data_IF_097718644688
#
_entry.id   IF_097718644688
#
_cell.length_a   1.000
_cell.length_b   1.000
_cell.length_c   1.000
_cell.angle_alpha   90.00
_cell.angle_beta   90.00
_cell.angle_gamma   90.00
#
_symmetry.space_group_name_H-M   'P 1'
#
loop_
_entity.id
_entity.type
_entity.pdbx_description
1 polymer ?
#
# COMPACT_ATOMS: atom_id res chain seq x y z
N UNK A 1 42.15 -3.89 23.99
CA UNK A 1 42.76 -5.13 24.13
C UNK A 1 43.29 -5.51 22.56
N UNK A 2 44.60 -5.51 21.63
CA UNK A 2 44.61 -5.23 20.68
C UNK A 2 45.50 -6.80 19.88
N UNK A 3 44.46 -7.61 19.24
CA UNK A 3 44.86 -8.94 18.67
C UNK A 3 45.23 -8.42 16.85
N UNK A 4 46.81 -9.05 16.02
CA UNK A 4 46.93 -8.89 14.76
C UNK A 4 47.70 -9.50 14.39
N UNK A 5 46.80 -10.92 13.97
CA UNK A 5 47.07 -11.87 13.23
C UNK A 5 47.55 -11.92 11.55
N UNK A 6 48.20 -12.23 11.15
CA UNK A 6 48.60 -12.29 9.70
C UNK A 6 48.11 -13.46 8.95
N UNK A 7 47.08 -14.36 9.96
CA UNK A 7 46.26 -15.47 9.74
C UNK A 7 44.99 -15.53 10.40
N UNK A 8 45.00 -16.18 11.55
CA UNK A 8 43.55 -16.54 12.15
C UNK A 8 43.54 -16.39 13.57
N UNK A 9 42.83 -15.45 14.35
CA UNK A 9 42.45 -15.93 16.08
C UNK A 9 41.63 -16.70 16.01
N UNK A 10 41.88 -17.38 17.22
CA UNK A 10 40.99 -18.85 17.61
C UNK A 10 41.41 -18.60 19.02
N UNK A 11 40.28 -17.87 19.55
CA UNK A 11 39.77 -17.98 21.26
C UNK A 11 38.47 -18.87 21.66
N UNK A 12 38.77 -18.68 23.06
CA UNK A 12 37.32 -19.69 23.33
C UNK A 12 36.39 -18.37 23.78
N UNK A 13 37.68 -18.14 25.56
CA UNK A 13 36.77 -16.66 26.03
C UNK A 13 37.90 -15.99 26.04
N UNK A 14 36.88 -14.28 26.21
CA UNK A 14 38.17 -13.58 26.12
C UNK A 14 36.94 -12.10 26.81
N UNK A 15 37.72 -11.94 28.00
CA UNK A 15 37.44 -10.57 28.53
C UNK A 15 38.28 -9.67 28.47
N UNK A 16 37.88 -7.99 27.80
CA UNK A 16 38.78 -7.28 27.80
C UNK A 16 38.14 -5.80 28.63
N UNK A 17 38.81 -5.54 29.04
CA UNK A 17 38.33 -4.07 30.21
C UNK A 17 37.79 -2.46 29.62
N UNK A 18 38.39 -3.12 28.47
CA UNK A 18 38.25 -2.02 27.68
C UNK A 18 38.04 -1.91 26.22
N UNK A 19 38.38 -1.30 25.48
CA UNK A 19 38.13 -1.26 24.15
C UNK A 19 38.70 -3.09 23.56
N UNK A 20 38.34 -3.62 22.44
CA UNK A 20 38.80 -4.74 21.51
C UNK A 20 39.10 -4.50 19.88
N UNK A 21 40.03 -4.99 19.76
CA UNK A 21 40.50 -4.49 18.29
C UNK A 21 40.89 -6.02 17.96
N UNK A 22 40.66 -6.81 16.97
CA UNK A 22 40.88 -7.91 16.42
C UNK A 22 41.20 -7.63 15.14
N UNK A 23 42.26 -8.35 14.14
CA UNK A 23 42.28 -8.29 12.83
C UNK A 23 43.36 -9.41 12.65
N UNK A 24 42.37 -10.22 11.53
CA UNK A 24 42.86 -11.25 10.77
C UNK A 24 43.21 -11.66 9.61
N UNK A 25 44.05 -11.70 9.23
CA UNK A 25 44.09 -12.27 7.52
C UNK A 25 43.66 -13.11 7.05
N UNK A 26 42.71 -14.11 7.48
CA UNK A 26 41.94 -15.51 7.40
C UNK A 26 40.85 -15.24 8.49
N UNK A 27 40.26 -15.87 8.96
CA UNK A 27 39.21 -16.13 10.20
C UNK A 27 39.76 -15.81 11.59
N UNK A 28 38.68 -15.19 12.31
CA UNK A 28 38.08 -15.06 13.26
C UNK A 28 37.00 -15.79 14.28
N UNK A 29 37.37 -16.87 15.00
CA UNK A 29 36.23 -17.55 15.61
C UNK A 29 36.39 -17.41 17.67
N UNK A 30 35.80 -17.20 18.11
CA UNK A 30 35.38 -16.95 19.60
C UNK A 30 33.86 -17.53 19.88
N UNK A 31 34.14 -18.19 20.91
CA UNK A 31 32.59 -18.71 21.92
C UNK A 31 32.26 -17.91 22.21
N UNK A 32 32.70 -16.58 23.31
CA UNK A 32 32.38 -15.67 23.89
C UNK A 32 33.67 -14.45 24.43
N UNK A 33 32.73 -13.03 23.91
CA UNK A 33 33.49 -11.71 23.77
C UNK A 33 33.18 -10.85 25.00
N UNK A 34 33.68 -10.19 25.52
CA UNK A 34 33.27 -9.30 26.83
C UNK A 34 34.41 -8.33 26.56
N UNK A 35 33.58 -7.15 26.31
CA UNK A 35 34.41 -5.90 26.49
C UNK A 35 33.68 -5.03 27.08
N UNK A 36 34.61 -4.14 27.73
CA UNK A 36 34.05 -2.76 28.93
C UNK A 36 33.44 -1.86 27.95
N UNK A 37 34.00 -1.53 26.85
CA UNK A 37 33.41 -0.27 26.02
C UNK A 37 33.19 -0.59 24.28
N UNK A 38 33.93 -0.78 23.79
CA UNK A 38 33.45 -1.26 22.23
C UNK A 38 34.58 -2.32 21.36
N UNK A 39 33.70 -2.86 20.49
CA UNK A 39 34.48 -4.25 19.53
C UNK A 39 34.52 -4.13 18.07
N UNK A 40 35.77 -3.93 17.97
CA UNK A 40 35.85 -3.60 16.05
C UNK A 40 36.51 -4.97 16.24
N UNK A 41 36.28 -5.91 14.81
CA UNK A 41 36.70 -6.92 14.36
C UNK A 41 36.73 -7.19 12.80
N UNK A 42 38.18 -7.49 12.52
CA UNK A 42 38.43 -7.62 10.95
C UNK A 42 38.89 -8.85 10.18
N UNK A 43 37.90 -9.51 9.16
CA UNK A 43 38.64 -10.59 8.98
C UNK A 43 38.61 -10.80 7.18
N UNK A 44 39.78 -10.86 6.59
CA UNK A 44 40.03 -11.46 5.33
C UNK A 44 39.67 -12.96 5.13
N UNK A 45 38.91 -13.90 5.99
CA UNK A 45 37.83 -14.40 5.97
C UNK A 45 36.77 -14.83 6.59
N UNK A 46 36.45 -15.16 6.91
CA UNK A 46 35.11 -15.88 7.98
C UNK A 46 35.01 -14.91 9.61
N UNK A 47 34.45 -14.46 9.68
CA UNK A 47 34.03 -13.99 11.57
C UNK A 47 32.83 -15.04 11.80
N UNK A 48 32.88 -15.75 12.77
CA UNK A 48 32.24 -16.91 13.86
C UNK A 48 32.40 -16.59 15.19
N UNK A 49 31.01 -15.41 15.58
CA UNK A 49 31.37 -15.56 17.18
C UNK A 49 30.03 -16.04 17.74
N UNK A 50 29.84 -16.84 18.81
CA UNK A 50 29.05 -17.17 19.94
C UNK A 50 28.32 -16.63 20.30
N UNK A 51 28.80 -15.71 21.40
CA UNK A 51 28.59 -14.56 21.84
C UNK A 51 29.40 -13.44 22.34
N UNK A 52 29.20 -12.21 21.74
CA UNK A 52 29.31 -10.70 21.62
C UNK A 52 29.19 -9.61 22.58
N UNK A 53 29.40 -9.20 23.88
CA UNK A 53 28.89 -7.99 24.18
C UNK A 53 30.06 -6.74 24.81
N UNK A 54 29.47 -5.76 24.34
CA UNK A 54 30.33 -4.38 24.45
C UNK A 54 29.48 -3.58 25.28
N UNK A 55 30.15 -2.79 26.07
CA UNK A 55 29.54 -1.61 27.12
C UNK A 55 29.17 -0.31 25.95
N UNK A 56 29.77 -0.46 24.67
CA UNK A 56 29.62 0.56 23.94
C UNK A 56 29.15 0.34 22.34
N UNK A 57 29.44 0.53 21.18
CA UNK A 57 29.11 -0.35 20.26
C UNK A 57 30.12 -1.61 19.73
N UNK A 58 29.29 -2.54 18.56
CA UNK A 58 30.26 -3.33 17.76
C UNK A 58 30.29 -3.17 16.62
N UNK A 59 31.80 -3.26 16.05
CA UNK A 59 31.69 -3.17 14.51
C UNK A 59 32.64 -4.73 13.70
N UNK A 60 31.81 -5.36 13.48
CA UNK A 60 32.08 -6.64 12.91
C UNK A 60 31.93 -6.49 11.12
N UNK A 61 33.86 -6.98 10.99
CA UNK A 61 33.75 -6.71 9.08
C UNK A 61 34.28 -8.02 8.59
N UNK A 62 33.93 -8.46 8.02
CA UNK A 62 34.07 -9.74 7.03
C UNK A 62 34.29 -9.88 5.06
N UNK A 63 35.43 -10.41 4.99
CA UNK A 63 35.09 -10.79 3.57
C UNK A 63 34.87 -12.07 3.38
N UNK A 64 34.45 -12.97 3.75
CA UNK A 64 33.49 -14.31 3.82
C UNK A 64 32.31 -13.99 4.55
N UNK A 65 31.62 -15.45 5.15
CA UNK A 65 30.55 -15.02 6.00
C UNK A 65 30.81 -14.61 7.24
N UNK A 66 29.77 -13.90 7.88
CA UNK A 66 29.95 -13.37 9.10
C UNK A 66 28.40 -13.86 9.98
N UNK A 67 29.13 -15.18 11.39
CA UNK A 67 28.03 -15.82 12.14
C UNK A 67 28.40 -15.31 13.28
N UNK A 68 26.99 -15.34 14.02
CA UNK A 68 26.98 -15.35 15.38
C UNK A 68 25.74 -15.44 16.17
N UNK A 69 26.09 -15.78 17.37
CA UNK A 69 24.97 -16.73 18.28
C UNK A 69 24.17 -15.18 18.81
N UNK A 70 24.84 -14.68 19.51
CA UNK A 70 24.01 -13.35 20.21
C UNK A 70 25.43 -12.43 20.10
N UNK A 71 24.47 -11.44 19.70
CA UNK A 71 25.40 -9.41 20.08
C UNK A 71 24.47 -8.55 20.62
N UNK A 72 25.00 -8.13 22.13
CA UNK A 72 24.68 -7.04 22.50
C UNK A 72 25.91 -5.93 23.01
N UNK A 73 24.79 -4.71 22.69
CA UNK A 73 25.74 -3.38 22.49
C UNK A 73 25.39 -2.24 22.91
N UNK A 74 25.58 -1.52 23.69
CA UNK A 74 25.09 -0.25 24.73
C UNK A 74 24.80 1.08 23.95
N UNK A 75 25.88 1.00 22.58
CA UNK A 75 25.45 1.89 21.58
C UNK A 75 24.74 0.99 19.98
N UNK A 76 25.33 1.31 19.00
CA UNK A 76 25.68 0.80 17.75
C UNK A 76 25.74 -0.35 17.61
N UNK A 77 25.20 -1.34 16.54
CA UNK A 77 25.92 -2.79 16.62
C UNK A 77 26.00 -2.63 14.25
N UNK A 78 27.05 -2.45 14.22
CA UNK A 78 27.48 -2.58 12.49
C UNK A 78 28.28 -4.32 12.07
N UNK A 79 27.46 -4.57 11.27
CA UNK A 79 27.75 -5.58 10.73
C UNK A 79 27.86 -5.94 8.96
N UNK A 80 29.27 -6.60 8.13
CA UNK A 80 29.44 -5.96 6.68
C UNK A 80 30.27 -7.45 6.64
N UNK A 81 29.83 -7.55 5.44
CA UNK A 81 29.97 -9.01 4.98
C UNK A 81 30.04 -8.80 3.53
N UNK A 82 31.70 -8.58 2.70
CA UNK A 82 31.90 -7.99 1.40
C UNK A 82 31.39 -9.08 0.60
N UNK A 83 31.56 -10.34 0.71
CA UNK A 83 31.71 -11.17 -0.58
C UNK A 83 30.67 -12.19 -0.26
N UNK A 84 30.07 -12.71 1.33
CA UNK A 84 29.38 -13.77 1.88
C UNK A 84 27.71 -13.17 2.29
N UNK A 85 27.13 -13.97 3.39
CA UNK A 85 25.95 -13.73 4.21
C UNK A 85 26.42 -12.87 5.74
N UNK A 86 25.52 -12.39 5.80
CA UNK A 86 25.37 -12.04 7.68
C UNK A 86 24.11 -13.15 8.42
N UNK A 87 24.60 -14.06 9.07
CA UNK A 87 23.53 -15.03 9.64
C UNK A 87 23.84 -14.90 11.24
N UNK A 88 22.96 -14.02 12.01
CA UNK A 88 22.70 -14.87 13.32
C UNK A 88 21.22 -15.09 14.16
N UNK A 89 21.58 -15.27 15.06
CA UNK A 89 20.52 -15.84 16.24
C UNK A 89 19.80 -13.95 16.54
N UNK A 90 20.37 -13.90 17.86
CA UNK A 90 20.33 -12.28 18.14
C UNK A 90 20.48 -11.78 18.32
N UNK A 91 20.10 -10.26 18.39
CA UNK A 91 20.66 -8.91 18.21
C UNK A 91 20.42 -7.69 19.39
N UNK A 92 20.85 -7.45 20.53
CA UNK A 92 20.41 -6.35 20.94
C UNK A 92 21.27 -4.96 21.21
N UNK A 93 20.60 -3.80 20.18
CA UNK A 93 21.20 -2.69 20.20
C UNK A 93 20.84 -1.95 20.81
N UNK A 94 21.15 -1.18 22.05
CA UNK A 94 21.01 0.24 22.68
C UNK A 94 20.72 1.58 21.38
N UNK A 95 21.45 0.79 20.83
CA UNK A 95 21.64 2.46 19.33
C UNK A 95 20.63 1.64 18.13
N UNK A 96 21.04 1.83 16.80
CA UNK A 96 21.19 1.50 15.57
C UNK A 96 21.49 -0.30 15.11
N UNK A 97 20.74 -0.91 14.33
CA UNK A 97 21.50 -1.83 13.43
C UNK A 97 21.93 -1.55 11.96
N UNK A 98 23.29 -1.68 11.31
CA UNK A 98 23.55 -1.73 10.34
C UNK A 98 24.09 -3.13 10.07
N UNK A 99 22.99 -3.78 8.94
CA UNK A 99 23.50 -5.20 8.47
C UNK A 99 23.84 -4.84 7.06
N UNK A 100 24.95 -5.30 6.46
CA UNK A 100 25.26 -5.31 5.20
C UNK A 100 26.08 -6.83 4.47
N UNK A 101 25.77 -7.17 3.67
CA UNK A 101 25.83 -8.60 3.23
C UNK A 101 25.76 -8.39 1.64
N UNK A 102 26.75 -9.01 0.91
CA UNK A 102 27.00 -8.94 -0.64
C UNK A 102 26.33 -10.46 -1.10
N UNK A 103 26.02 -11.47 0.00
CA UNK A 103 24.62 -12.57 -0.30
C UNK A 103 24.08 -12.07 0.35
N UNK A 104 23.53 -13.10 1.53
CA UNK A 104 22.06 -13.05 2.09
C UNK A 104 22.09 -12.61 3.28
N UNK A 105 21.03 -12.17 4.01
CA UNK A 105 21.24 -11.72 5.75
C UNK A 105 20.15 -12.64 6.34
N UNK A 106 20.04 -13.55 6.87
CA UNK A 106 19.30 -14.06 8.40
C UNK A 106 19.61 -13.76 9.58
N UNK A 107 18.75 -12.89 10.38
CA UNK A 107 18.77 -12.98 11.75
C UNK A 107 17.79 -13.21 12.07
N UNK A 108 17.46 -14.21 13.22
CA UNK A 108 16.43 -14.61 13.81
C UNK A 108 15.74 -13.50 14.85
N UNK A 109 16.49 -12.71 15.87
CA UNK A 109 15.75 -11.98 16.28
C UNK A 109 16.99 -10.48 16.62
N UNK A 110 16.20 -8.95 16.40
CA UNK A 110 16.64 -8.04 16.59
C UNK A 110 15.98 -6.89 17.41
N UNK A 111 16.39 -6.67 18.70
CA UNK A 111 15.45 -5.53 19.45
C UNK A 111 16.36 -4.75 19.60
N UNK A 112 16.35 -3.34 18.54
CA UNK A 112 16.86 -2.19 18.58
C UNK A 112 16.35 -0.87 18.67
N UNK A 113 16.81 -0.23 20.08
CA UNK A 113 16.70 1.34 20.61
C UNK A 113 15.78 2.20 19.52
N UNK A 114 16.82 1.77 18.37
CA UNK A 114 16.62 3.04 17.14
C UNK A 114 16.26 2.36 15.80
N UNK A 115 17.10 2.75 14.98
CA UNK A 115 16.84 1.92 13.77
C UNK A 115 17.59 0.63 13.22
N UNK A 116 16.70 0.04 12.64
CA UNK A 116 17.25 -1.07 11.69
C UNK A 116 17.58 -0.65 10.10
N UNK A 117 18.82 -1.03 9.84
CA UNK A 117 19.23 -1.28 8.15
C UNK A 117 19.51 -2.36 7.98
N UNK A 118 18.84 -2.98 6.91
CA UNK A 118 19.80 -4.33 6.32
C UNK A 118 19.63 -3.94 4.60
N UNK A 119 20.65 -4.32 4.21
CA UNK A 119 21.18 -4.47 3.01
C UNK A 119 21.91 -5.56 2.33
N UNK A 120 20.97 -6.38 1.36
CA UNK A 120 21.65 -7.24 0.86
C UNK A 120 21.73 -7.50 -0.85
N UNK A 121 22.59 -8.31 -1.24
CA UNK A 121 22.86 -9.00 -2.77
C UNK A 121 22.25 -9.74 -3.48
N UNK A 122 21.48 -10.79 -1.84
CA UNK A 122 20.39 -11.78 -2.12
C UNK A 122 18.92 -11.44 -1.23
N UNK A 123 18.88 -12.69 -0.52
CA UNK A 123 17.59 -12.81 0.08
C UNK A 123 17.78 -11.60 1.56
N UNK A 124 16.30 -11.53 2.37
CA UNK A 124 17.26 -11.26 3.44
C UNK A 124 15.43 -12.53 4.40
N UNK A 125 16.08 -12.40 5.89
CA UNK A 125 15.27 -13.19 6.15
C UNK A 125 15.06 -12.51 7.71
N UNK A 126 14.46 -12.39 8.00
CA UNK A 126 13.90 -11.94 9.44
C UNK A 126 13.09 -12.82 10.31
N UNK A 127 13.25 -13.32 11.34
CA UNK A 127 12.17 -13.77 11.69
C UNK A 127 11.51 -12.91 12.91
N UNK A 128 12.36 -11.91 13.64
CA UNK A 128 11.17 -10.80 14.61
C UNK A 128 12.17 -10.13 14.55
N UNK A 129 11.92 -8.60 14.74
CA UNK A 129 12.47 -7.26 15.11
C UNK A 129 11.52 -6.40 15.27
N UNK A 130 12.18 -5.43 16.14
CA UNK A 130 11.58 -4.24 16.76
C UNK A 130 12.52 -3.01 16.53
N UNK A 131 12.48 -2.27 16.27
CA UNK A 131 13.19 -0.61 16.24
C UNK A 131 12.64 0.29 16.49
N UNK A 132 13.21 0.89 17.59
CA UNK A 132 12.13 2.35 18.63
C UNK A 132 12.04 3.30 17.13
N UNK A 133 12.58 3.10 16.27
CA UNK A 133 12.75 4.03 15.05
C UNK A 133 12.24 3.50 13.56
N UNK A 134 12.84 4.00 12.95
CA UNK A 134 12.55 3.31 11.28
C UNK A 134 13.12 1.95 11.08
N UNK A 135 12.63 1.19 10.33
CA UNK A 135 13.15 -0.16 9.89
C UNK A 135 13.20 0.12 8.30
N UNK A 136 14.44 0.01 7.60
CA UNK A 136 14.78 0.17 6.06
C UNK A 136 15.35 -1.44 5.37
N UNK A 137 14.93 -2.28 5.18
CA UNK A 137 15.45 -3.57 4.71
C UNK A 137 15.40 -3.37 2.82
N UNK A 138 16.24 -3.54 2.19
CA UNK A 138 16.57 -3.32 0.84
C UNK A 138 17.36 -5.18 0.46
N UNK A 139 16.85 -5.76 -0.68
CA UNK A 139 17.50 -7.21 -0.77
C UNK A 139 17.37 -6.75 -2.54
N UNK A 140 18.37 -7.51 -3.25
CA UNK A 140 18.23 -7.86 -5.05
C UNK A 140 17.46 -9.40 -4.86
N UNK A 141 16.87 -10.33 -3.81
CA UNK A 141 16.09 -11.07 -3.80
C UNK A 141 15.11 -10.98 -3.09
N UNK A 142 14.46 -12.18 -2.46
CA UNK A 142 12.94 -11.82 -1.70
C UNK A 142 13.52 -11.22 -0.30
N UNK A 143 12.36 -10.88 0.78
CA UNK A 143 12.27 -10.46 1.84
C UNK A 143 11.40 -11.27 2.87
N UNK A 144 11.87 -12.25 3.18
CA UNK A 144 10.96 -13.00 4.54
C UNK A 144 10.74 -12.09 5.69
N UNK A 145 9.88 -11.55 6.48
CA UNK A 145 9.53 -11.25 7.38
C UNK A 145 8.73 -12.10 8.72
N UNK A 146 8.96 -12.40 9.61
CA UNK A 146 7.87 -13.09 10.43
C UNK A 146 7.30 -11.83 11.75
N UNK A 147 7.70 -11.32 12.21
CA UNK A 147 7.36 -10.38 12.64
C UNK A 147 8.29 -8.83 12.73
N UNK A 148 8.00 -7.82 12.08
CA UNK A 148 8.36 -6.80 11.95
C UNK A 148 7.72 -5.55 13.07
N UNK A 149 8.15 -4.75 13.56
CA UNK A 149 7.66 -3.46 14.32
C UNK A 149 8.55 -2.52 13.71
N UNK A 150 8.08 -0.83 13.66
CA UNK A 150 9.05 0.10 13.52
C UNK A 150 8.13 0.76 14.10
N UNK A 151 9.05 1.71 15.82
CA UNK A 151 8.22 3.03 16.00
C UNK A 151 7.51 4.36 15.51
N UNK A 152 8.36 4.09 14.24
CA UNK A 152 8.28 5.44 13.26
C UNK A 152 7.99 4.29 11.79
N UNK A 153 8.92 4.62 10.75
CA UNK A 153 8.21 4.32 9.34
C UNK A 153 8.73 2.87 8.77
N UNK A 154 8.37 1.89 8.16
CA UNK A 154 8.81 0.82 7.53
C UNK A 154 9.01 0.36 6.54
N UNK A 155 9.96 0.86 5.77
CA UNK A 155 10.43 0.72 4.04
C UNK A 155 10.72 -0.81 3.84
N UNK A 156 10.27 -1.59 3.05
CA UNK A 156 11.16 -2.60 2.63
C UNK A 156 11.00 -2.62 0.95
N UNK A 157 12.33 -3.20 0.52
CA UNK A 157 12.35 -3.05 -0.96
C UNK A 157 13.27 -4.42 -1.47
N UNK A 158 12.21 -4.95 -2.39
CA UNK A 158 12.97 -6.60 -2.64
C UNK A 158 12.86 -6.20 -3.95
N UNK A 159 13.86 -7.08 -4.72
CA UNK A 159 14.27 -7.31 -5.95
C UNK A 159 13.37 -8.24 -6.61
N UNK A 160 12.67 -9.65 -5.54
CA UNK A 160 12.29 -10.63 -5.39
C UNK A 160 10.48 -10.36 -5.30
N UNK A 161 10.47 -11.36 -4.21
CA UNK A 161 8.60 -11.21 -3.48
C UNK A 161 9.39 -10.53 -2.42
N UNK A 162 8.12 -9.90 -1.12
CA UNK A 162 8.36 -9.29 -0.41
C UNK A 162 7.25 -10.80 0.49
N UNK A 163 7.55 -11.36 1.81
CA UNK A 163 6.42 -12.13 2.66
C UNK A 163 6.56 -11.75 4.39
N UNK A 164 5.50 -11.81 4.79
CA UNK A 164 5.15 -11.18 6.23
C UNK A 164 3.88 -11.70 7.01
N UNK A 165 4.30 -12.59 8.14
CA UNK A 165 2.88 -12.90 8.94
C UNK A 165 2.69 -11.65 9.65
N UNK A 166 3.41 -10.61 10.26
CA UNK A 166 2.97 -9.24 10.89
C UNK A 166 4.08 -8.22 10.55
N UNK A 167 3.45 -7.20 10.32
CA UNK A 167 4.71 -5.85 10.29
C UNK A 167 3.39 -4.55 11.03
N UNK A 168 4.32 -4.15 11.78
CA UNK A 168 3.47 -2.64 12.73
C UNK A 168 4.66 -1.79 12.47
N UNK A 169 4.14 -0.48 11.78
CA UNK A 169 4.46 0.73 11.75
C UNK A 169 3.76 1.53 12.31
N UNK A 170 4.90 2.63 13.30
CA UNK A 170 3.84 3.33 14.06
C UNK A 170 3.71 5.13 13.27
N UNK A 171 3.97 4.88 12.04
CA UNK A 171 3.88 5.82 10.86
C UNK A 171 3.15 4.93 9.57
N UNK A 172 4.38 4.96 8.66
CA UNK A 172 3.90 4.62 7.25
C UNK A 172 4.57 3.16 6.96
N UNK A 173 4.06 2.42 6.57
CA UNK A 173 4.11 1.01 5.85
C UNK A 173 4.85 1.10 4.11
N UNK A 174 5.71 1.26 3.93
CA UNK A 174 6.37 1.29 2.39
C UNK A 174 6.58 -0.16 1.87
N UNK A 175 5.70 -0.99 0.97
CA UNK A 175 6.80 -1.92 0.37
C UNK A 175 6.42 -2.27 -1.04
N UNK A 176 8.00 -2.47 -1.66
CA UNK A 176 7.78 -2.60 -3.21
C UNK A 176 8.13 -3.69 -3.31
N UNK A 177 8.26 -4.95 -3.68
CA UNK A 177 8.34 -5.79 -4.71
C UNK A 177 8.08 -6.06 -6.15
N UNK A 178 9.68 -5.72 -6.00
CA UNK A 178 9.95 -5.35 -8.12
C UNK A 178 9.90 -6.70 -8.97
N UNK A 179 10.44 -7.97 -8.44
CA UNK A 179 10.08 -8.38 -9.48
C UNK A 179 9.58 -9.64 -9.33
N UNK A 180 8.56 -9.72 -8.24
CA UNK A 180 7.52 -10.57 -7.45
C UNK A 180 6.22 -10.59 -6.76
N UNK A 181 5.88 -10.78 -6.08
CA UNK A 181 4.66 -10.63 -5.56
C UNK A 181 4.65 -10.48 -3.94
N UNK A 182 4.09 -9.47 -3.58
CA UNK A 182 3.65 -9.41 -1.74
C UNK A 182 2.69 -10.04 -1.10
N UNK A 183 2.81 -10.81 -0.27
CA UNK A 183 1.74 -11.96 0.43
C UNK A 183 1.91 -11.87 1.80
N UNK A 184 1.19 -11.19 2.80
CA UNK A 184 0.67 -10.82 3.60
C UNK A 184 0.10 -11.05 4.83
N UNK A 185 -0.19 -11.39 5.70
CA UNK A 185 -0.75 -12.25 6.89
C UNK A 185 -1.64 -10.62 7.33
N UNK A 186 -0.43 -10.15 8.57
CA UNK A 186 -1.65 -8.61 9.31
C UNK A 186 -0.57 -7.83 9.15
N UNK A 187 -1.17 -6.40 9.02
CA UNK A 187 -0.67 -5.29 8.70
C UNK A 187 -0.99 -4.10 9.67
N UNK A 188 0.01 -3.09 10.32
CA UNK A 188 -0.45 -2.37 10.84
C UNK A 188 0.44 -0.84 10.94
N UNK A 189 -0.57 -0.06 10.85
CA UNK A 189 0.12 1.41 10.28
C UNK A 189 -0.73 2.63 10.31
N UNK A 190 -0.22 4.01 10.46
CA UNK A 190 -1.31 5.14 10.61
C UNK A 190 -1.64 5.05 8.54
N UNK A 191 -0.70 4.66 8.02
CA UNK A 191 -0.61 4.79 6.70
C UNK A 191 -0.04 3.43 5.71
N UNK A 192 -0.38 2.95 4.76
CA UNK A 192 0.23 2.21 3.67
C UNK A 192 0.53 2.58 2.35
N UNK A 193 1.59 2.18 1.82
CA UNK A 193 1.75 1.94 0.47
C UNK A 193 2.67 1.20 -0.33
N UNK A 194 2.13 -0.15 -0.72
CA UNK A 194 1.86 -0.99 -0.91
C UNK A 194 2.10 -1.38 -2.73
N UNK A 195 2.93 -1.66 -3.70
CA UNK A 195 3.42 -2.17 -4.63
C UNK A 195 3.84 -3.79 -3.99
N UNK A 196 3.24 -4.21 -5.84
CA UNK A 196 3.78 -5.49 -6.33
C UNK A 196 3.67 -6.34 -7.28
N UNK A 197 4.68 -6.52 -8.40
CA UNK A 197 4.44 -6.92 -9.84
C UNK A 197 3.73 -7.37 -10.69
N UNK A 198 3.24 -8.57 -9.85
CA UNK A 198 2.76 -9.84 -10.27
C UNK A 198 1.26 -9.88 -9.10
N UNK A 199 1.35 -10.29 -7.58
CA UNK A 199 -0.13 -10.52 -7.12
C UNK A 199 0.47 -9.36 -5.35
N UNK A 200 -0.39 -8.96 -5.04
CA UNK A 200 -0.23 -8.15 -4.05
C UNK A 200 -1.36 -8.97 -3.16
N UNK A 201 -1.50 -9.67 -1.92
CA UNK A 201 -2.58 -10.72 -1.65
C UNK A 201 -1.71 -9.78 0.33
N UNK A 202 -2.74 -9.73 0.93
CA UNK A 202 -3.08 -8.93 2.28
C UNK A 202 -4.46 -9.64 2.89
N UNK A 203 -3.61 -10.48 4.14
CA UNK A 203 -5.19 -10.99 5.07
C UNK A 203 -5.97 -10.48 5.79
N UNK A 204 -5.16 -9.51 6.28
CA UNK A 204 -5.46 -8.15 6.90
C UNK A 204 -4.92 -6.83 6.91
N UNK A 205 -5.48 -5.76 6.96
CA UNK A 205 -4.58 -4.15 6.73
C UNK A 205 -5.30 -3.80 7.92
N UNK A 206 -4.96 -3.03 8.89
CA UNK A 206 -5.40 -1.73 9.89
C UNK A 206 -5.10 -0.52 9.62
N UNK A 207 -5.79 -0.02 9.10
CA UNK A 207 -4.48 1.56 8.82
C UNK A 207 -5.83 2.66 9.44
N UNK A 208 -4.90 4.10 9.44
CA UNK A 208 -5.62 4.56 10.21
C UNK A 208 -6.52 5.83 9.50
N UNK A 209 -5.83 6.10 8.29
CA UNK A 209 -6.56 7.02 6.87
C UNK A 209 -6.37 6.80 6.10
N UNK A 210 -5.32 6.16 5.23
CA UNK A 210 -4.92 5.98 3.70
C UNK A 210 -4.27 4.31 3.60
N UNK A 211 -4.64 3.40 2.46
CA UNK A 211 -3.84 2.51 2.13
C UNK A 211 -3.90 2.58 0.49
N UNK A 212 -2.62 2.68 -0.14
CA UNK A 212 -2.31 2.50 -1.75
C UNK A 212 -1.83 1.08 -1.89
N UNK A 213 -2.57 0.64 -2.88
CA UNK A 213 -2.02 -0.80 -3.41
C UNK A 213 -2.11 -1.23 -5.22
N UNK A 214 -0.65 -1.32 -4.82
CA UNK A 214 -0.74 -1.45 -6.57
C UNK A 214 -0.40 -2.83 -7.09
N UNK A 215 -0.96 -3.84 -8.41
CA UNK A 215 -0.40 -4.73 -8.45
C UNK A 215 -0.85 -5.36 -9.78
N UNK A 216 -0.73 -6.40 -10.03
CA UNK A 216 -1.14 -7.08 -11.26
C UNK A 216 -2.77 -7.60 -11.50
N UNK A 217 -2.16 -8.46 -9.85
CA UNK A 217 -3.50 -9.30 -9.38
C UNK A 217 -3.40 -8.51 -7.21
N UNK A 218 -4.52 -7.58 -7.19
CA UNK A 218 -4.98 -7.54 -6.00
C UNK A 218 -6.25 -7.95 -4.47
N UNK A 219 -5.70 -8.10 -3.93
CA UNK A 219 -6.88 -8.68 -2.89
C UNK A 219 -6.11 -8.63 -1.71
N UNK A 220 -7.50 -8.02 -0.80
CA UNK A 220 -7.16 -7.10 -0.21
C UNK A 220 -8.52 -7.70 1.15
N UNK A 221 -8.36 -7.71 2.35
CA UNK A 221 -9.12 -7.22 3.56
C UNK A 221 -8.14 -5.64 4.33
N UNK A 222 -9.46 -4.97 4.32
CA UNK A 222 -9.03 -3.97 4.86
C UNK A 222 -10.06 -3.11 6.01
N UNK A 223 -9.26 -2.79 7.07
CA UNK A 223 -10.23 -2.15 8.42
C UNK A 223 -9.89 -0.73 8.51
N UNK A 224 -10.13 0.28 9.19
CA UNK A 224 -10.00 1.79 9.75
C UNK A 224 -9.88 1.23 11.21
N UNK A 225 -8.51 1.47 11.42
CA UNK A 225 -8.21 1.77 12.91
C UNK A 225 -9.34 2.30 13.83
N UNK A 226 -9.45 1.89 14.92
CA UNK A 226 -10.11 2.80 16.26
C UNK A 226 -9.40 4.25 16.34
N UNK A 227 -8.24 4.63 16.11
CA UNK A 227 -7.45 5.86 16.07
C UNK A 227 -7.78 6.30 14.48
N UNK A 228 -7.92 6.12 13.88
CA UNK A 228 -8.63 6.38 12.37
C UNK A 228 -9.41 7.55 12.36
N UNK A 229 -9.44 8.86 12.14
CA UNK A 229 -10.14 9.77 12.21
C UNK A 229 -10.34 10.10 10.68
N UNK A 230 -12.14 10.12 10.59
CA UNK A 230 -12.42 10.68 9.08
C UNK A 230 -12.89 9.74 8.11
N UNK A 231 -12.75 9.49 6.81
CA UNK A 231 -12.92 8.26 5.69
C UNK A 231 -11.58 8.15 5.75
N UNK A 232 -11.87 6.55 5.15
CA UNK A 232 -11.03 5.58 5.00
C UNK A 232 -10.66 6.18 3.51
N UNK A 233 -9.33 6.55 2.77
CA UNK A 233 -8.74 6.55 1.54
C UNK A 233 -8.07 5.60 0.88
N UNK A 234 -8.20 5.26 -0.09
CA UNK A 234 -7.44 3.87 -0.82
C UNK A 234 -7.06 4.40 -2.08
N UNK A 235 -6.15 3.81 -2.94
CA UNK A 235 -5.98 4.21 -4.57
C UNK A 235 -5.44 2.44 -4.87
N UNK A 236 -5.87 1.88 -5.70
CA UNK A 236 -6.35 0.65 -6.30
C UNK A 236 -5.86 0.60 -7.45
N UNK A 237 -4.77 0.10 -8.16
CA UNK A 237 -4.15 0.33 -9.36
C UNK A 237 -2.90 -1.24 -10.03
N UNK A 238 -2.92 -0.79 -11.27
CA UNK A 238 -1.76 -1.59 -11.66
C UNK A 238 -0.18 -1.41 -11.29
N UNK A 239 0.53 -2.11 -10.79
CA UNK A 239 1.84 -1.76 -11.11
C UNK A 239 2.61 -1.08 -11.33
N UNK A 240 2.83 0.28 -10.65
CA UNK A 240 3.61 1.32 -11.38
C UNK A 240 2.45 2.47 -12.11
N UNK A 241 1.11 2.68 -11.40
CA UNK A 241 -0.15 3.03 -12.04
C UNK A 241 -0.83 2.99 -13.05
N UNK A 242 -0.56 1.73 -13.52
CA UNK A 242 -1.07 0.66 -14.80
C UNK A 242 -2.75 0.35 -14.68
N UNK A 243 -2.89 0.09 -15.08
CA UNK A 243 -4.29 -1.03 -15.17
C UNK A 243 -3.92 -2.19 -14.28
N UNK A 244 -4.59 -2.77 -13.37
CA UNK A 244 -4.48 -4.10 -12.55
C UNK A 244 -5.48 -5.04 -13.77
N UNK A 245 -4.93 -6.04 -13.73
CA UNK A 245 -6.12 -6.97 -14.33
C UNK A 245 -6.98 -8.01 -13.75
N UNK A 246 -6.80 -7.76 -11.83
CA UNK A 246 -7.64 -8.10 -11.13
C UNK A 246 -7.61 -7.47 -9.32
N UNK A 247 -8.65 -6.88 -9.11
CA UNK A 247 -8.96 -6.22 -7.86
C UNK A 247 -10.25 -6.50 -7.04
N UNK A 248 -9.87 -7.71 -6.06
CA UNK A 248 -10.77 -8.27 -4.92
C UNK A 248 -10.44 -7.60 -3.64
N UNK A 249 -11.55 -6.25 -3.12
CA UNK A 249 -11.21 -5.48 -1.83
C UNK A 249 -12.20 -5.21 -1.20
N UNK A 250 -12.28 -5.85 0.15
CA UNK A 250 -13.07 -5.87 1.63
C UNK A 250 -13.05 -4.50 2.01
N UNK A 251 -13.53 -3.29 2.73
CA UNK A 251 -13.32 -2.69 3.55
C UNK A 251 -14.16 -2.31 4.38
N UNK A 252 -13.90 -2.30 5.27
CA UNK A 252 -14.52 -1.83 6.76
C UNK A 252 -13.91 -0.55 7.13
N UNK A 253 -14.43 0.67 6.62
CA UNK A 253 -14.47 2.07 7.48
C UNK A 253 -15.10 2.76 8.52
N UNK A 254 -14.81 3.47 9.08
CA UNK A 254 -15.92 3.64 10.51
C UNK A 254 -16.56 4.88 9.52
N UNK A 255 -16.61 5.58 8.71
CA UNK A 255 -17.58 6.57 8.01
C UNK A 255 -17.92 6.28 6.48
N UNK A 256 -16.65 6.44 5.76
CA UNK A 256 -16.77 6.73 4.69
C UNK A 256 -15.98 5.85 3.60
N UNK A 257 -16.14 5.41 2.88
CA UNK A 257 -14.60 4.52 1.50
C UNK A 257 -14.34 5.39 0.80
N UNK A 258 -13.43 6.04 0.56
CA UNK A 258 -13.06 7.21 -0.67
C UNK A 258 -11.98 6.61 -1.32
N UNK A 259 -12.28 6.25 -2.61
CA UNK A 259 -11.48 5.37 -3.38
C UNK A 259 -11.07 7.03 -4.32
N UNK A 260 -9.78 7.32 -4.43
CA UNK A 260 -9.07 8.44 -5.02
C UNK A 260 -9.08 8.03 -6.60
N UNK A 261 -8.51 6.86 -6.82
CA UNK A 261 -8.16 6.56 -8.40
C UNK A 261 -8.10 4.58 -8.33
N UNK A 262 -8.87 4.12 -9.33
CA UNK A 262 -9.53 2.70 -9.50
C UNK A 262 -9.05 2.63 -10.68
N UNK A 263 -8.07 1.88 -10.98
CA UNK A 263 -7.48 1.35 -12.74
C UNK A 263 -7.81 -0.31 -12.46
N UNK A 264 -8.57 -0.82 -13.44
CA UNK A 264 -8.52 -2.03 -13.57
C UNK A 264 -9.37 -2.90 -14.35
N UNK A 265 -8.79 -4.00 -15.06
CA UNK A 265 -9.70 -4.79 -16.10
C UNK A 265 -11.06 -5.92 -15.28
N UNK A 266 -10.85 -5.96 -14.39
CA UNK A 266 -12.01 -6.55 -13.07
C UNK A 266 -11.78 -6.01 -11.56
N UNK A 267 -13.38 -5.63 -11.26
CA UNK A 267 -12.84 -5.01 -9.74
C UNK A 267 -14.05 -5.32 -8.92
N UNK A 268 -14.26 -6.14 -7.64
CA UNK A 268 -15.25 -6.53 -6.90
C UNK A 268 -14.85 -5.77 -5.49
N UNK A 269 -15.62 -5.07 -5.20
CA UNK A 269 -15.61 -4.07 -4.19
C UNK A 269 -16.58 -4.37 -3.13
N UNK A 270 -15.97 -4.28 -1.84
CA UNK A 270 -17.30 -4.39 -1.12
C UNK A 270 -16.41 -3.51 0.18
N UNK A 271 -18.09 -3.27 0.60
CA UNK A 271 -18.06 -2.22 2.00
C UNK A 271 -18.92 -2.90 3.24
N UNK A 272 -19.11 -2.37 4.50
CA UNK A 272 -20.25 -1.96 5.12
C UNK A 272 -20.35 -0.79 5.62
N UNK A 273 -19.79 -0.14 5.08
CA UNK A 273 -20.25 1.81 5.06
C UNK A 273 -21.61 1.69 3.96
N UNK A 274 -22.34 2.58 4.18
CA UNK A 274 -23.68 2.98 3.33
C UNK A 274 -22.84 4.24 2.22
N UNK A 275 -21.57 4.46 2.76
CA UNK A 275 -21.11 5.55 1.69
C UNK A 275 -19.56 5.00 1.05
N UNK A 276 -19.70 5.10 0.02
CA UNK A 276 -18.77 4.39 -0.79
C UNK A 276 -18.49 5.84 -2.09
N UNK A 277 -17.40 6.13 -2.37
CA UNK A 277 -16.81 7.30 -3.34
C UNK A 277 -15.85 6.96 -3.94
N UNK A 278 -15.62 7.14 -5.40
CA UNK A 278 -14.73 7.17 -6.72
C UNK A 278 -14.65 8.35 -7.42
N UNK A 279 -13.37 8.64 -6.96
CA UNK A 279 -12.68 9.95 -7.72
C UNK A 279 -12.65 9.53 -8.97
N UNK A 280 -11.66 8.74 -9.56
CA UNK A 280 -11.18 8.27 -10.27
C UNK A 280 -11.06 7.41 -11.51
N UNK A 281 -12.21 6.85 -11.85
CA UNK A 281 -12.47 5.31 -11.74
C UNK A 281 -11.93 4.84 -13.95
N UNK A 282 -11.37 4.12 -13.73
CA UNK A 282 -10.84 3.01 -15.15
C UNK A 282 -11.13 1.92 -14.53
N UNK A 283 -12.24 1.28 -15.60
CA UNK A 283 -12.87 -0.24 -15.75
C UNK A 283 -12.89 -0.63 -17.14
N UNK A 284 -11.96 -1.60 -17.58
CA UNK A 284 -12.03 -2.44 -18.72
C UNK A 284 -12.94 -2.78 -19.54
N UNK A 285 -13.34 -3.80 -18.57
CA UNK A 285 -14.25 -4.77 -18.25
C UNK A 285 -15.76 -4.77 -17.35
N UNK A 286 -15.13 -5.20 -16.17
CA UNK A 286 -16.34 -5.78 -14.93
C UNK A 286 -16.50 -4.59 -13.73
N UNK A 287 -17.05 -4.14 -13.22
CA UNK A 287 -16.83 -3.62 -11.65
C UNK A 287 -18.02 -4.36 -10.96
N UNK A 288 -17.80 -4.90 -9.77
CA UNK A 288 -19.14 -4.85 -8.77
C UNK A 288 -18.84 -4.24 -7.33
N UNK A 289 -19.49 -3.07 -6.99
CA UNK A 289 -19.68 -2.31 -5.64
C UNK A 289 -20.82 -2.52 -4.61
N UNK A 290 -20.22 -3.32 -3.64
CA UNK A 290 -21.52 -3.80 -2.86
C UNK A 290 -21.30 -3.09 -1.24
N UNK A 291 -21.93 -2.34 -1.42
CA UNK A 291 -21.93 -1.42 -0.32
C UNK A 291 -22.97 -1.89 1.09
N UNK A 292 -23.31 -1.25 2.26
CA UNK A 292 -24.48 -2.13 3.17
C UNK A 292 -25.77 -1.78 2.65
N UNK A 293 -25.96 -1.00 1.66
CA UNK A 293 -27.33 -0.26 1.12
C UNK A 293 -27.34 -0.55 -0.36
N UNK A 294 -26.82 -0.64 -1.22
CA UNK A 294 -26.52 -0.38 -2.72
C UNK A 294 -25.57 -2.04 -3.10
N UNK A 295 -25.84 -2.04 -4.58
CA UNK A 295 -25.12 -3.46 -5.31
C UNK A 295 -25.21 -2.39 -6.67
N UNK A 296 -23.85 -2.03 -6.96
CA UNK A 296 -23.73 -1.48 -7.96
C UNK A 296 -23.12 -2.54 -9.07
N UNK A 297 -23.44 -2.29 -10.40
CA UNK A 297 -22.58 -3.23 -11.21
C UNK A 297 -22.77 -2.66 -12.45
N UNK A 298 -21.01 -2.71 -12.70
CA UNK A 298 -20.57 -2.07 -14.61
C UNK A 298 -20.33 -3.09 -15.24
N UNK A 299 -21.12 -3.14 -16.57
CA UNK A 299 -20.34 -3.77 -17.78
C UNK A 299 -19.97 -3.50 -19.05
N UNK A 300 -18.74 -2.68 -18.60
CA UNK A 300 -18.60 -2.27 -20.20
C UNK A 300 -18.29 -3.19 -21.50
N UNK A 301 -18.51 -4.95 -21.44
CA UNK A 301 -18.70 -5.58 -22.64
C UNK A 301 -20.18 -6.36 -23.11
N UNK A 302 -20.80 -6.27 -21.90
CA UNK A 302 -22.16 -7.08 -22.36
C UNK A 302 -23.50 -5.94 -21.63
N UNK A 303 -23.85 -5.47 -22.35
CA UNK A 303 -25.68 -4.61 -21.94
C UNK A 303 -26.04 -5.36 -21.40
N UNK A 304 -26.34 -6.45 -21.55
CA UNK A 304 -27.59 -7.14 -20.59
C UNK A 304 -27.93 -7.02 -19.77
N UNK A 305 -29.05 -6.86 -19.41
CA UNK A 305 -29.63 -5.70 -17.68
C UNK A 305 -29.40 -7.37 -16.79
N UNK A 306 -29.07 -6.95 -15.50
CA UNK A 306 -28.11 -8.09 -14.61
C UNK A 306 -29.77 -7.93 -13.60
N UNK A 307 -30.14 -8.54 -12.14
CA UNK A 307 -30.74 -8.46 -11.11
C UNK A 307 -29.56 -7.59 -9.68
N UNK A 308 -29.37 -6.16 -10.60
CA UNK A 308 -28.65 -5.57 -9.58
C UNK A 308 -29.30 -4.47 -9.05
N UNK A 309 -29.21 -3.34 -8.13
CA UNK A 309 -29.52 -2.14 -7.49
C UNK A 309 -29.55 -0.97 -8.40
N UNK A 310 -28.06 -1.21 -9.37
CA UNK A 310 -28.04 -0.39 -9.94
C UNK A 310 -27.10 -0.86 -11.07
N UNK A 311 -27.35 -0.82 -12.27
CA UNK A 311 -26.68 -1.32 -13.72
C UNK A 311 -25.50 -0.18 -14.31
N UNK A 312 -24.89 -0.03 -14.84
CA UNK A 312 -23.79 1.20 -15.15
C UNK A 312 -22.98 0.42 -16.21
N UNK A 313 -22.55 1.34 -17.49
CA UNK A 313 -21.93 1.24 -18.69
C UNK A 313 -21.19 2.37 -18.63
N UNK A 314 -19.70 2.26 -18.78
CA UNK A 314 -18.82 3.47 -19.93
C UNK A 314 -18.17 3.31 -20.94
N UNK A 315 -18.41 3.40 -22.30
CA UNK A 315 -17.58 3.39 -23.33
C UNK A 315 -16.63 3.31 -23.31
N UNK A 316 -16.23 4.94 -22.85
CA UNK A 316 -14.32 5.66 -22.47
C UNK A 316 -13.92 4.42 -21.51
N UNK A 317 -14.40 3.95 -21.09
CA UNK A 317 -14.20 2.97 -19.52
C UNK A 317 -13.98 3.80 -18.56
N UNK A 318 -14.00 5.45 -18.45
CA UNK A 318 -13.32 6.19 -17.45
C UNK A 318 -14.82 7.35 -16.60
N UNK A 319 -15.03 6.92 -15.61
CA UNK A 319 -15.73 7.58 -14.97
C UNK A 319 -15.53 7.52 -13.26
N UNK A 320 -16.46 8.56 -12.69
CA UNK A 320 -16.77 8.59 -11.11
C UNK A 320 -17.89 8.11 -10.42
N UNK A 321 -18.05 7.90 -9.45
CA UNK A 321 -19.47 7.32 -8.50
C UNK A 321 -19.15 8.23 -7.30
N UNK A 322 -20.48 8.45 -6.51
CA UNK A 322 -20.36 8.61 -5.00
C UNK A 322 -21.62 8.19 -4.85
N UNK A 323 -22.01 7.24 -3.93
CA UNK A 323 -23.16 5.97 -3.43
C UNK A 323 -22.82 6.58 -2.15
N UNK A 324 -24.18 6.96 -1.61
CA UNK A 324 -24.41 7.05 -0.28
C UNK A 324 -25.80 6.71 0.03
N UNK A 325 -25.81 5.61 0.87
CA UNK A 325 -27.03 4.67 1.03
C UNK A 325 -27.79 4.59 -0.39
N UNK A 326 -29.16 4.57 -0.20
CA UNK A 326 -29.97 4.64 -1.76
C UNK A 326 -29.72 5.30 -2.93
N UNK A 327 -29.00 6.34 -2.63
CA UNK A 327 -28.43 7.72 -3.49
C UNK A 327 -27.20 7.63 -4.46
N UNK A 328 -27.04 7.46 -5.47
CA UNK A 328 -25.95 7.36 -6.17
C UNK A 328 -26.10 8.32 -7.65
N UNK A 329 -24.93 9.16 -7.54
CA UNK A 329 -24.39 10.17 -8.32
C UNK A 329 -22.73 9.72 -9.27
N UNK A 330 -23.23 9.48 -10.27
CA UNK A 330 -22.13 9.02 -11.53
C UNK A 330 -22.16 9.73 -12.90
N UNK A 331 -21.22 10.00 -12.94
CA UNK A 331 -21.37 10.13 -14.96
C UNK A 331 -21.16 9.28 -15.69
N UNK A 332 -21.35 7.78 -15.36
CA UNK A 332 -21.57 6.84 -16.22
C UNK A 332 -23.00 7.13 -16.67
N UNK A 333 -23.22 5.89 -17.91
CA UNK A 333 -24.49 5.56 -18.40
C UNK A 333 -24.92 4.50 -17.07
N UNK A 334 -26.43 4.94 -16.77
CA UNK A 334 -27.26 4.15 -16.55
C UNK A 334 -28.43 3.46 -16.99
N UNK A 335 -27.71 1.90 -17.56
CA UNK A 335 -28.97 1.32 -17.71
C UNK A 335 -30.35 1.05 -17.52
N UNK A 336 -30.43 0.53 -15.61
CA UNK A 336 -30.96 -0.07 -15.27
C UNK A 336 -30.77 0.40 -13.65
N UNK A 337 -31.86 1.07 -12.32
CA UNK A 337 -31.94 0.95 -11.18
C UNK A 337 -32.72 0.51 -10.60
N UNK A 338 -33.09 -0.27 -9.39
CA UNK A 338 -34.09 -0.80 -8.63
C UNK A 338 -35.27 0.69 -8.23
N UNK A 339 -36.00 -0.13 -7.73
CA UNK A 339 -37.37 0.22 -6.75
C UNK A 339 -36.82 1.30 -5.75
N UNK A 340 -36.82 2.18 -4.87
CA UNK A 340 -36.41 2.92 -3.81
C UNK A 340 -35.01 3.58 -4.15
N UNK A 341 -34.27 3.25 -5.30
CA UNK A 341 -33.08 3.97 -5.72
C UNK A 341 -32.90 4.97 -6.64
N UNK A 342 -32.02 5.95 -6.52
CA UNK A 342 -32.06 7.25 -6.67
C UNK A 342 -30.57 7.22 -7.52
N UNK A 343 -30.87 7.69 -8.52
CA UNK A 343 -29.75 8.12 -9.10
C UNK A 343 -29.80 9.62 -10.22
N UNK A 344 -28.59 9.86 -10.07
CA UNK A 344 -28.53 11.18 -10.88
C UNK A 344 -26.97 11.49 -11.65
N UNK A 345 -27.28 11.50 -12.74
CA UNK A 345 -26.21 12.03 -13.87
C UNK A 345 -26.07 13.28 -14.20
N UNK A 346 -25.48 14.31 -14.50
CA UNK A 346 -24.83 15.72 -14.95
C UNK A 346 -24.50 15.33 -15.96
N UNK A 347 -23.90 14.61 -16.74
CA UNK A 347 -23.24 14.42 -18.36
C UNK A 347 -24.64 13.74 -19.20
N UNK A 348 -25.29 13.18 -19.02
CA UNK A 348 -26.83 12.45 -19.21
C UNK A 348 -27.17 13.61 -20.85
N UNK A 349 -26.39 13.55 -21.45
CA UNK A 349 -26.65 14.42 -22.95
C UNK A 349 -25.84 13.60 -23.99
N UNK A 350 -26.21 13.55 -25.38
CA UNK A 350 -25.83 13.16 -26.38
C UNK A 350 -24.31 13.16 -26.57
N UNK A 351 -23.85 14.37 -26.34
CA UNK A 351 -22.20 14.76 -26.05
C UNK A 351 -21.30 14.11 -25.06
N UNK A 352 -22.34 13.41 -24.04
CA UNK A 352 -21.82 12.95 -22.71
C UNK A 352 -20.72 13.67 -22.03
N UNK A 353 -21.18 15.15 -21.75
CA UNK A 353 -20.53 16.83 -21.62
C UNK A 353 -21.20 16.85 -20.33
N UNK A 354 -20.70 17.29 -19.51
CA UNK A 354 -21.22 17.43 -17.70
C UNK A 354 -22.61 18.38 -18.34
N UNK A 355 -23.39 18.55 -18.26
CA UNK A 355 -24.49 19.65 -18.05
C UNK A 355 -24.87 19.98 -16.53
N UNK A 356 -24.90 21.34 -16.68
CA UNK A 356 -25.19 22.06 -15.39
C UNK A 356 -26.54 21.35 -15.11
N UNK A 357 -27.30 20.82 -15.86
CA UNK A 357 -28.78 19.80 -15.50
C UNK A 357 -28.32 18.59 -15.08
N UNK A 358 -29.39 18.36 -13.68
CA UNK A 358 -29.23 17.18 -13.24
C UNK A 358 -30.09 16.32 -14.02
N UNK A 359 -29.87 14.98 -14.67
CA UNK A 359 -30.98 13.92 -14.67
C UNK A 359 -31.50 12.93 -13.86
N UNK A 360 -32.78 13.05 -13.43
CA UNK A 360 -33.13 12.30 -12.87
C UNK A 360 -33.68 11.05 -13.13
N UNK A 361 -33.12 9.92 -12.64
CA UNK A 361 -33.50 8.39 -13.31
C UNK A 361 -34.21 8.47 -13.93
N UNK A 362 -35.55 8.39 -14.45
CA UNK A 362 -37.18 8.30 -15.05
C UNK A 362 -36.84 9.28 -16.51
N UNK A 363 -35.91 10.01 -16.40
CA UNK A 363 -36.26 10.70 -17.69
C UNK A 363 -34.48 10.09 -18.19
N UNK A 364 -33.56 9.91 -17.78
CA UNK A 364 -32.65 9.34 -17.82
C UNK A 364 -32.75 8.37 -18.52
N UNK A 365 -33.18 7.14 -18.06
CA UNK A 365 -33.46 5.88 -18.97
C UNK A 365 -34.90 6.02 -20.07
N UNK A 366 -35.80 6.78 -20.44
CA UNK A 366 -36.42 7.12 -21.06
C UNK A 366 -34.97 7.58 -22.22
N UNK A 367 -34.56 8.56 -22.39
CA UNK A 367 -33.45 9.06 -23.50
C UNK A 367 -32.34 8.06 -23.78
N UNK A 368 -31.70 6.75 -22.46
CA UNK A 368 -30.87 5.81 -23.39
C UNK A 368 -32.03 4.51 -24.16
N UNK A 369 -33.50 4.78 -24.04
CA UNK A 369 -33.86 3.77 -24.97
C UNK A 369 -34.25 4.23 -25.84
N UNK A 370 -34.27 5.82 -26.11
CA UNK A 370 -34.58 6.75 -27.31
C UNK A 370 -32.77 6.60 -28.33
N UNK A 371 -31.70 6.79 -27.29
CA UNK A 371 -30.65 6.73 -28.17
C UNK A 371 -29.48 5.46 -28.76
N UNK A 372 -30.03 4.44 -27.75
CA UNK A 372 -29.44 3.02 -27.63
C UNK A 372 -30.31 2.12 -28.71
N UNK A 373 -31.46 2.61 -29.46
CA UNK A 373 -32.11 1.81 -30.42
C UNK A 373 -32.83 0.67 -29.89
N UNK A 374 -33.19 0.07 -28.73
CA UNK A 374 -33.86 -0.64 -28.25
C UNK A 374 -35.26 -1.03 -28.40
N UNK A 375 -36.02 0.21 -28.87
CA UNK A 375 -37.46 -0.04 -29.63
C UNK A 375 -37.14 0.02 -30.81
N UNK A 376 -37.27 -1.04 -32.01
CA UNK A 376 -37.16 -1.05 -33.64
C UNK A 376 -38.60 -0.09 -34.11
N UNK A 377 -39.87 -0.29 -33.32
CA UNK A 377 -41.11 0.28 -32.88
C UNK A 377 -41.53 1.69 -33.19
N UNK A 378 -40.77 2.49 -32.14
CA UNK A 378 -41.07 3.54 -32.16
C UNK A 378 -40.50 4.54 -33.67
N UNK A 379 -41.76 5.51 -33.67
CA UNK A 379 -42.29 6.51 -34.82
C UNK A 379 -41.47 7.85 -34.25
N UNK A 380 -40.65 8.77 -34.29
CA UNK A 380 -40.10 9.88 -34.08
C UNK A 380 -41.51 11.10 -34.08
N UNK A 381 -42.79 11.16 -33.33
CA UNK A 381 -43.19 11.93 -33.18
C UNK A 381 -43.28 13.25 -32.13
N UNK A 382 -42.11 13.68 -32.28
CA UNK A 382 -42.10 14.97 -31.34
C UNK A 382 -43.28 15.89 -31.38
N UNK A 383 -43.86 16.10 -30.22
CA UNK A 383 -44.84 17.61 -30.77
C UNK A 383 -44.01 18.90 -30.69
N UNK A 384 -44.10 19.09 -31.81
CA UNK A 384 -43.87 20.53 -32.64
C UNK A 384 -44.34 21.63 -31.38
N UNK A 385 -43.56 21.87 -30.70
CA UNK A 385 -44.12 22.82 -29.59
C UNK A 385 -43.64 24.09 -30.54
N UNK A 386 -45.01 24.85 -30.93
CA UNK A 386 -44.24 26.23 -31.57
C UNK A 386 -44.54 27.06 -30.53
N UNK A 387 -43.23 27.58 -30.36
CA UNK A 387 -43.29 29.07 -29.23
C UNK A 387 -43.84 30.08 -29.76
N UNK A 388 -44.87 30.69 -30.06
CA UNK A 388 -45.14 31.85 -30.49
C UNK A 388 -44.77 32.68 -29.39
N UNK A 389 -43.56 33.45 -29.51
CA UNK A 389 -43.47 34.68 -28.69
C UNK A 389 -43.18 36.23 -29.16
N UNK A 390 -44.30 36.54 -29.66
CA UNK A 390 -44.56 37.64 -29.59
C UNK A 390 -42.82 38.98 -29.20
N UNK A 391 -42.31 39.36 -29.80
CA UNK A 391 -41.64 40.21 -29.48
C UNK A 391 -41.91 41.62 -28.79
N UNK A 392 -42.59 41.67 -28.01
CA UNK A 392 -42.66 43.00 -27.60
C UNK A 392 -41.52 43.63 -26.87
N UNK A 393 -40.78 44.72 -27.57
CA UNK A 393 -39.54 45.60 -26.39
C UNK A 393 -40.12 45.38 -25.31
N UNK A 394 -38.93 45.20 -24.33
CA UNK A 394 -38.61 45.98 -23.02
C UNK A 394 -37.32 45.42 -23.01
N UNK A 395 -36.44 46.40 -23.12
CA UNK A 395 -34.84 46.26 -22.41
C UNK A 395 -35.16 47.18 -21.65
N UNK A 396 -34.62 46.43 -19.93
CA UNK A 396 -33.90 46.69 -19.21
C UNK A 396 -32.40 46.55 -18.77
N UNK A 397 -31.48 46.84 -19.42
CA UNK A 397 -29.47 46.59 -19.52
C UNK A 397 -30.09 47.07 -17.88
N UNK A 398 -29.05 46.77 -16.95
CA UNK A 398 -28.35 46.90 -15.73
C UNK A 398 -27.11 46.21 -15.85
N UNK A 399 -26.08 47.34 -15.51
CA UNK A 399 -24.59 46.91 -15.55
C UNK A 399 -24.39 47.33 -13.87
N UNK A 400 -23.70 45.79 -13.66
CA UNK A 400 -22.87 45.77 -12.67
C UNK A 400 -23.08 45.97 -11.00
N UNK A 401 -23.51 44.91 -11.04
CA UNK A 401 -22.50 44.30 -9.08
C UNK A 401 -22.52 43.43 -8.89
N UNK A 402 -20.54 42.38 -8.18
CA UNK A 402 -20.60 41.63 -7.84
C UNK A 402 -21.31 41.62 -6.65
N UNK A 403 -21.93 40.54 -6.34
CA UNK A 403 -22.68 39.78 -4.92
C UNK A 403 -21.39 39.05 -4.35
N UNK A 404 -20.98 39.37 -3.37
CA UNK A 404 -20.46 38.58 -2.52
C UNK A 404 -20.91 37.86 -1.11
N UNK A 405 -20.80 36.47 -1.20
CA UNK A 405 -21.77 35.66 0.18
C UNK A 405 -20.64 34.90 0.84
N UNK A 406 -20.01 35.67 1.73
CA UNK A 406 -18.90 35.73 3.16
C UNK A 406 -19.82 33.75 3.39
N UNK A 407 -18.70 33.90 4.20
CA UNK A 407 -18.79 31.98 4.51
C UNK A 407 -19.28 32.43 6.16
N UNK A 408 -20.10 31.55 6.91
CA UNK A 408 -19.94 31.76 8.45
C UNK A 408 -18.88 31.10 9.07
N UNK A 409 -19.04 30.74 10.38
CA UNK A 409 -17.78 30.03 11.18
C UNK A 409 -18.02 28.78 11.58
#
# INVERSE_FOLDING_TARGET
MYLDAGQSIQLGVAQIGSDGIWKAGSDINADAVTTGCAFDAGAGGVISIGLLQAGCGIALTSSGTLSFGHLQAGDDIGLASHAGSVLGGQVDAGGSLLATAAADIAIEEADVTQNITGTSGGAQRWGRYAAGGDTRLQSQGDVTVGSGASGRAQSIISGGSITFDRVAAGSTVSMDAQGGSLSGGNLQAVSGVLAARNQLSLSQALVDTRLNLAADSIQAQVAQSAAGQGPLTTTLTGYHNGVARKVVVEVDPRDAWLIDQLKAVDAQLATRSARASIGQAYIERTMALNTAQMRVFMDNTNPMLRPVDVQLIQLDKSFRLAADGTFLVTDAYVESFGDGFRVTSPNYNRDHVDSDLNYFGESALRYMGRMLQLDPGYSDQAPVRVFDVDMGEDVIATDGAAVNFGAPN
#
